data_IF_685963072535
#
_entry.id   IF_685963072535
#
_cell.length_a   1.000
_cell.length_b   1.000
_cell.length_c   1.000
_cell.angle_alpha   90.00
_cell.angle_beta   90.00
_cell.angle_gamma   90.00
#
_symmetry.space_group_name_H-M   'P 1'
#
loop_
_entity.id
_entity.type
_entity.pdbx_description
1 polymer ?
#
# COMPACT_ATOMS: atom_id res chain seq x y z
N UNK A 1 19.11 11.47 14.53
CA UNK A 1 19.25 12.14 13.16
C UNK A 1 18.44 11.52 11.95
N UNK A 2 17.70 11.77 10.89
CA UNK A 2 17.35 11.09 9.87
C UNK A 2 18.41 10.57 9.37
N UNK A 3 18.64 9.75 8.53
CA UNK A 3 19.82 9.29 7.38
C UNK A 3 19.06 9.32 6.39
N UNK A 4 19.49 9.43 5.19
CA UNK A 4 19.67 9.55 3.50
C UNK A 4 19.60 7.88 3.31
N UNK A 5 19.51 6.64 2.71
CA UNK A 5 19.66 5.66 1.95
C UNK A 5 19.92 5.84 0.76
N UNK A 6 20.88 5.01 0.13
CA UNK A 6 21.31 5.19 -1.02
C UNK A 6 20.88 3.51 -1.67
N UNK A 7 19.67 3.63 -2.17
CA UNK A 7 18.79 2.36 -2.83
C UNK A 7 19.33 1.45 -3.78
N UNK A 8 20.21 0.31 -3.73
CA UNK A 8 19.88 0.16 -5.17
C UNK A 8 19.47 0.40 -6.50
N UNK A 9 18.15 0.05 -6.17
CA UNK A 9 17.10 0.43 -7.11
C UNK A 9 16.68 2.08 -6.27
N UNK A 10 16.87 2.86 -7.26
CA UNK A 10 16.17 4.15 -7.23
C UNK A 10 14.09 4.12 -7.29
N UNK A 11 14.11 3.43 -8.12
CA UNK A 11 12.51 3.61 -8.12
C UNK A 11 12.23 2.45 -7.13
N UNK A 12 12.23 1.47 -6.39
CA UNK A 12 12.11 0.64 -5.43
C UNK A 12 11.25 1.55 -4.55
N UNK A 13 9.40 1.22 -4.93
CA UNK A 13 8.43 2.10 -4.18
C UNK A 13 8.29 1.37 -2.93
N UNK A 14 8.73 0.71 -2.50
CA UNK A 14 8.31 0.29 -1.03
C UNK A 14 9.45 0.67 -0.05
N UNK A 15 10.66 0.97 -0.81
CA UNK A 15 11.77 1.27 0.42
C UNK A 15 12.17 2.26 0.88
N UNK A 16 11.84 2.41 2.49
CA UNK A 16 11.97 3.87 2.74
C UNK A 16 13.90 4.39 2.18
N UNK A 17 13.62 5.95 1.71
CA UNK A 17 14.82 6.88 1.52
C UNK A 17 15.56 7.18 2.39
N UNK A 18 14.41 7.35 3.85
CA UNK A 18 15.33 7.88 4.96
C UNK A 18 14.37 6.93 5.98
N UNK A 19 15.41 7.15 6.73
CA UNK A 19 15.10 5.92 8.15
C UNK A 19 15.55 7.28 9.26
N UNK A 20 15.18 7.06 10.48
CA UNK A 20 15.74 7.32 12.07
C UNK A 20 15.85 6.41 12.78
N UNK A 21 15.94 6.75 13.87
CA UNK A 21 16.27 6.07 14.77
C UNK A 21 16.95 4.69 14.93
N UNK A 22 17.14 3.83 16.12
CA UNK A 22 17.70 3.01 16.40
C UNK A 22 17.02 1.60 17.15
N UNK A 23 17.84 0.56 16.95
CA UNK A 23 16.90 -0.03 17.62
C UNK A 23 15.37 -0.42 17.09
N UNK A 24 14.45 -0.45 18.66
CA UNK A 24 13.20 -0.56 18.28
C UNK A 24 12.44 0.70 17.73
N UNK A 25 13.10 1.60 18.08
CA UNK A 25 12.36 2.81 17.19
C UNK A 25 12.99 3.41 16.00
N UNK A 26 13.56 2.76 15.27
CA UNK A 26 13.56 2.86 13.83
C UNK A 26 12.48 2.49 13.38
N UNK A 27 12.47 3.79 12.46
CA UNK A 27 11.73 4.34 11.11
C UNK A 27 12.03 4.92 10.04
N UNK A 28 10.97 4.19 9.24
CA UNK A 28 10.94 4.47 7.96
C UNK A 28 10.28 6.10 7.27
N UNK A 29 10.66 6.81 6.69
CA UNK A 29 9.81 7.85 6.09
C UNK A 29 8.77 7.09 5.12
N UNK A 30 7.72 7.07 4.80
CA UNK A 30 6.92 7.33 3.65
C UNK A 30 6.63 8.27 2.70
N UNK A 31 7.26 9.26 1.77
CA UNK A 31 6.87 9.96 0.69
C UNK A 31 6.28 10.37 0.43
N UNK A 32 5.15 8.96 -0.16
CA UNK A 32 3.75 9.04 -0.51
C UNK A 32 2.24 9.45 -0.30
N UNK A 33 2.71 9.95 1.01
CA UNK A 33 2.03 10.22 1.83
C UNK A 33 1.51 11.99 2.08
N UNK A 34 0.49 12.24 2.12
CA UNK A 34 0.33 14.02 2.33
C UNK A 34 -0.08 13.97 3.35
N UNK A 35 0.20 15.57 4.11
CA UNK A 35 2.10 15.10 4.60
C UNK A 35 2.95 13.96 4.58
N UNK A 36 3.66 13.58 4.19
CA UNK A 36 5.02 12.21 4.47
C UNK A 36 4.67 11.77 6.01
N UNK A 37 4.70 10.69 6.43
CA UNK A 37 4.62 10.30 7.21
C UNK A 37 5.86 9.22 7.76
N UNK A 38 6.49 9.35 9.22
CA UNK A 38 7.57 8.74 9.72
C UNK A 38 7.07 7.10 10.55
N UNK A 39 6.78 6.19 10.07
CA UNK A 39 6.30 4.70 10.33
C UNK A 39 7.29 3.83 11.14
N UNK A 40 7.19 3.00 12.09
CA UNK A 40 7.86 1.91 12.77
C UNK A 40 8.01 0.72 11.60
N UNK A 41 9.26 0.85 11.61
CA UNK A 41 10.00 -0.74 10.76
C UNK A 41 9.86 -2.38 11.82
N UNK A 42 10.25 -1.96 12.91
CA UNK A 42 9.94 -3.11 13.72
C UNK A 42 8.97 -3.13 13.94
N UNK A 43 7.76 -3.20 14.26
CA UNK A 43 6.39 -3.41 14.80
C UNK A 43 5.11 -3.54 13.04
N UNK A 44 6.14 -3.62 12.03
CA UNK A 44 5.33 -3.80 11.10
C UNK A 44 5.02 -2.95 10.55
N UNK A 45 4.17 -1.75 11.11
CA UNK A 45 3.95 -0.84 10.71
C UNK A 45 4.03 -0.10 9.56
N UNK A 46 5.11 0.40 9.07
CA UNK A 46 5.10 0.91 7.72
C UNK A 46 5.28 -0.66 6.65
N UNK A 47 5.26 -1.48 6.61
CA UNK A 47 5.04 -2.15 6.13
C UNK A 47 3.64 -2.15 5.98
N UNK A 48 2.37 -2.72 7.10
CA UNK A 48 1.28 -2.90 6.66
C UNK A 48 0.52 -1.68 6.11
N UNK A 49 1.26 -0.24 6.41
CA UNK A 49 1.23 1.08 5.54
C UNK A 49 1.50 1.25 4.25
N UNK A 50 2.36 0.66 3.67
CA UNK A 50 2.68 0.90 2.18
C UNK A 50 1.88 -0.52 1.52
N UNK A 51 1.48 -1.60 1.93
CA UNK A 51 1.02 -2.91 1.95
C UNK A 51 -0.06 -1.83 1.29
N UNK A 52 -1.17 -1.36 2.60
CA UNK A 52 -2.84 -1.54 2.84
C UNK A 52 -3.40 0.29 2.25
N UNK A 53 -2.39 0.84 2.85
CA UNK A 53 -2.62 2.13 1.84
C UNK A 53 -2.08 2.82 0.98
N UNK A 54 -1.26 2.30 0.71
CA UNK A 54 -0.83 2.61 -1.25
C UNK A 54 -0.99 1.82 -1.77
N UNK A 55 -0.68 0.80 -1.34
CA UNK A 55 -1.03 -0.56 -2.50
C UNK A 55 0.80 -1.29 -2.87
N UNK A 56 1.40 -1.20 -2.43
CA UNK A 56 2.58 -1.98 -2.37
C UNK A 56 3.63 -2.64 -1.90
N UNK A 57 3.64 -3.84 -2.98
CA UNK A 57 4.24 -4.95 -2.15
C UNK A 57 5.64 -5.15 -1.87
N UNK A 58 6.22 -5.73 -1.25
CA UNK A 58 8.01 -5.73 -0.51
C UNK A 58 8.76 -5.61 -1.65
N UNK A 59 8.60 -5.92 -2.55
CA UNK A 59 9.24 -6.49 -3.99
C UNK A 59 9.54 -4.56 -4.82
N UNK A 60 8.47 -3.89 -4.12
CA UNK A 60 8.58 -2.27 -4.83
C UNK A 60 7.57 -1.71 -5.74
N UNK A 61 7.06 -2.73 -6.25
CA UNK A 61 5.76 -2.65 -7.55
C UNK A 61 4.39 -2.56 -6.62
N UNK A 62 3.59 -2.16 -7.56
CA UNK A 62 2.07 -1.62 -7.00
C UNK A 62 1.62 -3.00 -7.14
N UNK A 63 0.87 -3.69 -6.00
CA UNK A 63 -0.28 -4.39 -5.92
C UNK A 63 -1.09 -4.33 -7.80
N UNK A 64 -1.55 -5.39 -8.42
CA UNK A 64 -2.04 -5.61 -9.45
C UNK A 64 -3.69 -4.98 -9.12
N UNK A 65 -4.03 -3.77 -10.12
CA UNK A 65 -5.31 -3.39 -10.43
C UNK A 65 -6.74 -4.08 -10.66
N UNK A 66 -7.45 -4.46 -10.39
CA UNK A 66 -9.01 -5.07 -10.76
C UNK A 66 -9.09 -4.66 -12.51
N UNK A 67 -9.00 -5.70 -12.92
CA UNK A 67 -9.38 -5.83 -14.25
C UNK A 67 -10.36 -4.92 -14.82
N UNK A 68 -11.63 -4.78 -14.07
CA UNK A 68 -12.91 -4.24 -14.53
C UNK A 68 -13.20 -3.91 -13.08
N UNK A 69 -13.90 -2.94 -13.04
CA UNK A 69 -14.43 -2.11 -12.44
C UNK A 69 -15.59 -1.36 -12.23
N UNK A 70 -17.04 -1.79 -11.26
CA UNK A 70 -18.06 -1.52 -11.80
C UNK A 70 -18.46 -0.54 -10.19
N UNK A 71 -19.97 0.15 -10.58
CA UNK A 71 -20.90 0.57 -9.46
C UNK A 71 -21.88 -0.45 -9.40
N UNK A 72 -22.04 -0.56 -7.85
CA UNK A 72 -23.04 -1.27 -7.37
C UNK A 72 -24.21 -0.05 -7.67
N UNK A 73 -25.31 -0.68 -7.57
CA UNK A 73 -26.72 -0.41 -7.68
C UNK A 73 -27.16 0.63 -6.48
N UNK A 74 -27.78 1.41 -6.34
CA UNK A 74 -28.31 2.52 -5.15
C UNK A 74 -26.92 3.06 -4.66
N UNK A 75 -26.07 3.14 -4.92
CA UNK A 75 -24.76 4.28 -4.09
C UNK A 75 -24.38 3.14 -3.32
N UNK A 76 -24.41 2.16 -3.36
CA UNK A 76 -23.98 0.91 -2.15
C UNK A 76 -22.64 1.07 -2.46
N UNK A 77 -22.16 1.37 -3.49
CA UNK A 77 -20.27 1.58 -3.39
C UNK A 77 -19.47 1.13 -4.61
N UNK A 78 -18.57 0.28 -4.57
CA UNK A 78 -17.71 -0.04 -6.08
C UNK A 78 -17.41 -1.83 -5.80
N UNK A 79 -17.43 -2.25 -7.02
CA UNK A 79 -16.62 -3.28 -7.22
C UNK A 79 -15.51 -3.58 -8.01
N UNK A 80 -14.28 -4.28 -7.70
CA UNK A 80 -13.19 -4.95 -8.57
C UNK A 80 -13.25 -6.19 -8.74
N UNK A 81 -13.13 -6.35 -10.04
CA UNK A 81 -12.93 -7.63 -10.51
C UNK A 81 -11.86 -8.25 -10.83
N UNK A 82 -11.49 -9.53 -9.49
CA UNK A 82 -10.37 -10.00 -9.94
C UNK A 82 -9.94 -11.19 -10.91
N UNK A 83 -9.16 -11.07 -12.08
CA UNK A 83 -8.91 -12.12 -12.64
C UNK A 83 -8.26 -13.06 -12.35
N UNK A 84 -7.77 -13.51 -10.90
CA UNK A 84 -7.09 -14.69 -10.79
C UNK A 84 -8.06 -15.35 -9.91
N UNK A 85 -8.95 -14.75 -9.17
CA UNK A 85 -10.37 -14.95 -8.70
C UNK A 85 -11.41 -15.23 -9.36
N UNK A 86 -11.65 -14.96 -10.77
CA UNK A 86 -13.01 -14.92 -11.50
C UNK A 86 -13.68 -14.24 -10.52
N UNK A 87 -13.68 -13.43 -9.50
CA UNK A 87 -15.12 -13.11 -9.09
C UNK A 87 -14.83 -11.25 -8.60
N UNK A 88 -16.10 -10.96 -8.53
CA UNK A 88 -16.08 -8.99 -8.10
C UNK A 88 -15.64 -9.14 -6.66
N UNK A 89 -14.97 -7.83 -6.14
CA UNK A 89 -14.80 -8.38 -5.18
C UNK A 89 -15.06 -6.25 -4.52
N UNK A 90 -16.00 -6.39 -3.58
CA UNK A 90 -16.62 -5.03 -2.44
C UNK A 90 -15.33 -4.00 -2.43
N UNK A 91 -15.29 -2.92 -2.59
CA UNK A 91 -14.51 -1.67 -2.66
C UNK A 91 -15.39 -0.90 -1.46
N UNK A 92 -14.88 -1.61 -0.24
CA UNK A 92 -15.66 -0.20 0.78
C UNK A 92 -14.64 1.21 0.90
N UNK A 93 -16.17 2.02 0.77
CA UNK A 93 -15.04 3.30 0.71
C UNK A 93 -15.29 3.85 -0.35
N UNK A 94 -15.49 3.28 -1.07
CA UNK A 94 -16.41 3.75 -2.31
C UNK A 94 -14.88 3.87 -3.39
N UNK A 95 -15.06 4.58 -4.72
CA UNK A 95 -14.54 4.42 -5.64
C UNK A 95 -12.39 4.63 -5.68
N UNK A 96 -12.48 5.60 -4.68
CA UNK A 96 -10.95 5.99 -4.13
C UNK A 96 -10.44 5.55 -3.23
N UNK A 97 -11.46 4.43 -2.36
CA UNK A 97 -10.65 3.39 -1.48
C UNK A 97 -10.41 2.61 -1.99
N UNK A 98 -8.80 2.18 -1.85
CA UNK A 98 -8.54 0.73 -2.67
C UNK A 98 -7.96 -0.27 -1.45
N UNK A 99 -8.25 0.36 -0.07
CA UNK A 99 -7.59 -0.05 1.02
C UNK A 99 -7.99 -2.19 1.21
N UNK A 100 -9.34 -2.00 0.76
CA UNK A 100 -10.27 -3.06 0.45
C UNK A 100 -9.82 -4.09 -0.79
N UNK A 101 -9.27 -3.27 -1.65
CA UNK A 101 -8.99 -4.21 -2.99
C UNK A 101 -7.58 -4.99 -2.67
N UNK A 102 -6.19 -3.79 -1.94
CA UNK A 102 -5.14 -4.31 -1.55
C UNK A 102 -4.73 -5.27 -0.82
N UNK A 103 -6.39 -5.16 0.56
CA UNK A 103 -6.19 -6.71 1.27
C UNK A 103 -6.52 -7.98 0.53
N UNK A 104 -7.14 -7.95 -0.36
CA UNK A 104 -7.29 -8.94 -1.41
C UNK A 104 -5.92 -8.96 -1.76
N UNK A 105 -5.80 -8.70 -2.84
CA UNK A 105 -4.78 -8.60 -3.65
C UNK A 105 -3.11 -9.35 -3.02
N UNK A 106 -3.68 -8.80 -1.94
CA UNK A 106 -2.02 -9.56 -0.83
C UNK A 106 -2.49 -11.28 -0.82
N UNK A 107 -3.70 -11.72 -0.59
CA UNK A 107 -4.07 -12.93 -0.38
C UNK A 107 -4.11 -13.42 -1.44
N UNK A 108 -4.04 -13.46 -2.85
CA UNK A 108 -4.03 -13.79 -4.41
C UNK A 108 -2.65 -14.19 -4.84
#
# INVERSE_FOLDING_TARGET
>A
VPQRRNLKDPNHLYMPRWIRGDGKQREGWCGACRPGKWLSLKRSTYWYHKNFCHGITVMGTPFPRPTHTRALADDKGWEGYCGSCNRWIVLNGGKKSHTSWFRHAYKV
#
